data_IF_565684627794
#
_entry.id   IF_565684627794
#
_cell.length_a   1.000
_cell.length_b   1.000
_cell.length_c   1.000
_cell.angle_alpha   90.00
_cell.angle_beta   90.00
_cell.angle_gamma   90.00
#
_symmetry.space_group_name_H-M   'P 1'
#
loop_
_entity.id
_entity.type
_entity.pdbx_description
1 polymer ?
#
# COMPACT_ATOMS: atom_id res chain seq x y z
N UNK A 1 -3.79 -15.81 -5.46
CA UNK A 1 -4.98 -15.26 -6.07
C UNK A 1 -6.19 -16.89 -5.69
N UNK A 2 -6.09 -17.19 -7.09
CA UNK A 2 -6.57 -18.94 -7.33
C UNK A 2 -6.22 -19.85 -6.14
N UNK A 3 -5.37 -19.82 -5.80
CA UNK A 3 -4.84 -21.26 -4.91
C UNK A 3 -6.06 -20.95 -3.45
N UNK A 4 -6.50 -19.54 -3.20
CA UNK A 4 -7.33 -19.01 -1.98
C UNK A 4 -9.12 -19.80 -1.95
N UNK A 5 -9.15 -20.09 -3.39
CA UNK A 5 -10.88 -20.84 -3.53
C UNK A 5 -10.26 -21.78 -2.89
N UNK A 6 -9.45 -22.28 -2.77
CA UNK A 6 -9.16 -24.21 -2.41
C UNK A 6 -8.92 -23.99 -1.03
N UNK A 7 -8.11 -23.20 -0.54
CA UNK A 7 -7.58 -23.09 0.95
C UNK A 7 -8.19 -21.66 1.56
N UNK A 8 -8.68 -21.79 2.07
CA UNK A 8 -9.87 -20.94 3.16
C UNK A 8 -9.03 -20.00 4.01
N UNK A 9 -7.79 -20.81 4.46
CA UNK A 9 -6.49 -20.26 5.32
C UNK A 9 -5.78 -19.19 4.43
N UNK A 10 -6.06 -19.43 3.53
CA UNK A 10 -4.79 -18.82 2.83
C UNK A 10 -6.00 -17.27 1.85
N UNK A 11 -7.36 -17.53 1.79
CA UNK A 11 -8.13 -16.64 2.21
C UNK A 11 -8.68 -15.68 2.97
N UNK A 12 -8.35 -15.72 4.18
CA UNK A 12 -8.22 -15.04 5.43
C UNK A 12 -7.17 -14.40 5.61
N UNK A 13 -5.93 -15.04 4.94
CA UNK A 13 -4.43 -14.25 5.50
C UNK A 13 -4.28 -13.55 4.22
N UNK A 14 -4.81 -13.39 3.15
CA UNK A 14 -4.93 -12.46 1.63
C UNK A 14 -5.57 -11.25 2.37
N UNK A 15 -6.75 -11.92 3.08
CA UNK A 15 -8.26 -10.35 2.95
C UNK A 15 -7.30 -9.83 4.03
N UNK A 16 -7.00 -10.51 5.20
CA UNK A 16 -6.09 -9.97 6.62
C UNK A 16 -5.19 -9.23 6.28
N UNK A 17 -4.11 -9.62 5.37
CA UNK A 17 -3.23 -8.38 4.68
C UNK A 17 -3.30 -7.94 4.13
N UNK A 18 -4.02 -7.90 2.82
CA UNK A 18 -5.06 -6.45 1.96
C UNK A 18 -5.54 -5.33 3.08
N UNK A 19 -6.07 -5.74 4.15
CA UNK A 19 -6.86 -4.66 5.27
C UNK A 19 -6.65 -3.93 5.69
N UNK A 20 -4.91 -4.63 6.23
CA UNK A 20 -4.14 -3.85 6.85
C UNK A 20 -2.59 -3.18 6.20
N UNK A 21 -3.30 -3.54 4.56
CA UNK A 21 -2.32 -2.34 4.30
C UNK A 21 -0.87 -3.30 3.97
N UNK A 22 -0.41 -4.57 4.11
CA UNK A 22 0.41 -5.09 4.40
C UNK A 22 0.02 -6.22 3.03
N UNK A 23 0.07 -6.29 1.86
CA UNK A 23 -0.11 -6.76 1.15
C UNK A 23 0.87 -6.78 -0.05
N UNK A 24 1.02 -7.24 -1.46
CA UNK A 24 2.04 -6.73 -2.17
C UNK A 24 1.24 -5.70 -3.36
N UNK A 25 0.07 -5.32 -3.22
CA UNK A 25 -0.54 -4.34 -3.98
C UNK A 25 -0.29 -3.07 -3.11
N UNK A 26 -0.47 -3.32 -2.49
CA UNK A 26 -0.37 -1.86 -0.73
C UNK A 26 1.59 -1.74 -1.28
N UNK A 27 2.12 -2.65 -0.98
CA UNK A 27 3.74 -2.71 -1.00
C UNK A 27 4.16 -1.21 -2.35
N UNK A 28 3.62 -2.20 -3.33
CA UNK A 28 3.96 -1.56 -4.74
C UNK A 28 3.32 -0.01 -4.87
N UNK A 29 2.16 0.43 -4.30
CA UNK A 29 1.59 1.43 -4.35
C UNK A 29 2.31 2.47 -3.17
N UNK A 30 2.93 1.90 -2.35
CA UNK A 30 3.95 2.77 -1.29
C UNK A 30 5.51 3.27 -2.29
N UNK A 31 5.43 1.93 -2.66
CA UNK A 31 6.73 2.31 -3.51
C UNK A 31 6.61 3.35 -5.00
N UNK A 32 5.55 3.32 -5.70
CA UNK A 32 5.13 4.52 -6.57
C UNK A 32 5.29 5.95 -6.06
N UNK A 33 4.45 5.50 -5.13
CA UNK A 33 4.50 7.35 -4.13
C UNK A 33 5.21 7.89 -3.93
N UNK A 34 6.37 7.09 -3.32
CA UNK A 34 7.84 7.12 -2.52
C UNK A 34 8.75 7.87 -3.61
N UNK A 35 8.25 7.43 -4.95
CA UNK A 35 9.51 7.54 -5.91
C UNK A 35 8.92 8.58 -6.78
N UNK A 36 7.79 8.91 -6.57
CA UNK A 36 7.22 9.96 -7.14
C UNK A 36 7.96 11.45 -6.40
N UNK A 37 7.34 10.78 -5.03
CA UNK A 37 8.01 11.75 -3.54
C UNK A 37 9.37 12.15 -4.15
N UNK A 38 10.24 11.41 -4.46
CA UNK A 38 11.52 11.48 -4.41
C UNK A 38 12.26 12.27 -5.93
N UNK A 39 11.55 12.01 -6.92
CA UNK A 39 11.58 12.33 -7.82
C UNK A 39 11.34 13.99 -8.19
N UNK A 40 10.25 14.39 -7.48
CA UNK A 40 9.68 15.91 -7.60
C UNK A 40 10.66 16.52 -6.29
N UNK A 41 11.25 15.55 -5.38
CA UNK A 41 12.19 16.52 -4.71
C UNK A 41 13.55 16.60 -5.33
N UNK A 42 14.27 15.75 -6.07
CA UNK A 42 15.44 15.73 -6.79
C UNK A 42 14.84 17.01 -8.12
N UNK A 43 14.37 17.16 -8.82
CA UNK A 43 13.47 18.13 -9.43
C UNK A 43 13.64 19.73 -8.66
N UNK A 44 13.16 19.95 -7.48
CA UNK A 44 12.82 20.58 -6.79
C UNK A 44 14.58 21.58 -6.40
N UNK A 45 15.51 20.26 -6.10
CA UNK A 45 16.81 20.75 -5.39
C UNK A 45 17.75 21.25 -6.36
N UNK A 46 17.25 20.47 -8.26
CA UNK A 46 18.10 20.84 -9.45
C UNK A 46 17.79 21.94 -9.19
N UNK A 47 16.42 23.08 -9.56
CA UNK A 47 15.81 24.52 -9.60
C UNK A 47 16.08 24.83 -8.58
N UNK A 48 16.82 24.66 -7.65
CA UNK A 48 17.26 25.46 -5.99
C UNK A 48 18.73 25.89 -6.49
N UNK A 49 19.24 24.74 -6.96
CA UNK A 49 20.73 25.38 -7.42
C UNK A 49 20.85 26.01 -8.27
N UNK A 50 19.87 25.48 -9.47
CA UNK A 50 19.81 26.69 -10.69
C UNK A 50 19.48 27.86 -10.72
N UNK A 51 18.53 28.38 -9.34
CA UNK A 51 18.00 29.67 -9.53
C UNK A 51 18.74 30.10 -8.45
N UNK A 52 19.51 29.76 -7.26
CA UNK A 52 20.37 30.58 -6.15
C UNK A 52 21.97 29.91 -6.01
N UNK A 53 22.28 28.94 -6.98
CA UNK A 53 23.79 29.37 -7.22
C UNK A 53 24.76 29.56 -8.51
N UNK A 54 25.84 30.49 -8.81
CA UNK A 54 25.89 30.93 -9.79
C UNK A 54 26.58 29.87 -10.18
N UNK A 55 27.22 29.32 -11.39
CA UNK A 55 27.42 28.79 -12.30
C UNK A 55 29.49 29.27 -12.04
N UNK A 56 30.01 29.76 -11.97
CA UNK A 56 31.44 30.28 -11.60
C UNK A 56 32.09 29.95 -10.77
N UNK A 57 31.42 29.33 -9.68
CA UNK A 57 31.65 29.02 -8.45
C UNK A 57 32.76 27.25 -8.45
N UNK A 58 33.49 27.81 -7.28
CA UNK A 58 34.50 26.78 -7.14
C UNK A 58 34.75 25.95 -5.92
N UNK A 59 33.80 26.59 -5.09
CA UNK A 59 33.64 25.82 -3.71
C UNK A 59 32.53 26.33 -3.04
N UNK A 60 32.09 25.38 -1.87
CA UNK A 60 30.91 25.98 -0.78
C UNK A 60 31.66 26.42 -0.14
N UNK A 61 32.39 27.39 0.19
CA UNK A 61 32.88 28.23 0.63
C UNK A 61 32.26 29.56 1.14
N UNK A 62 31.37 29.68 2.19
CA UNK A 62 30.50 31.05 2.42
C UNK A 62 29.23 30.74 2.57
N UNK A 63 28.58 31.67 3.01
CA UNK A 63 27.29 32.22 3.34
C UNK A 63 26.23 32.18 1.78
N UNK A 64 27.15 32.04 1.15
CA UNK A 64 26.49 32.95 -0.68
C UNK A 64 25.95 31.68 -1.64
N UNK A 65 26.70 30.64 -1.29
CA UNK A 65 26.44 29.78 -2.15
C UNK A 65 25.07 28.20 -1.28
N UNK A 66 24.41 29.05 -0.35
CA UNK A 66 23.75 27.47 0.17
C UNK A 66 22.25 28.58 0.03
N UNK A 67 21.48 27.37 -0.21
CA UNK A 67 19.95 27.58 -0.14
C UNK A 67 19.21 27.88 1.07
N UNK A 68 18.19 29.06 1.24
CA UNK A 68 17.70 29.61 2.49
C UNK A 68 17.07 28.25 2.89
N UNK A 69 17.06 28.00 4.44
CA UNK A 69 16.18 27.11 5.32
C UNK A 69 14.86 27.11 4.92
N UNK A 70 14.26 28.18 4.51
CA UNK A 70 12.94 28.93 4.23
C UNK A 70 12.23 27.72 3.14
N UNK A 71 13.30 27.41 1.81
CA UNK A 71 13.55 26.93 0.88
C UNK A 71 13.43 25.67 1.10
N UNK A 72 13.42 24.39 2.00
CA UNK A 72 13.38 23.51 2.20
C UNK A 72 12.44 23.22 2.86
N UNK A 73 11.56 23.92 3.94
CA UNK A 73 10.22 24.08 4.67
C UNK A 73 9.32 24.14 4.04
N UNK A 74 9.59 24.68 2.79
CA UNK A 74 8.36 24.87 1.85
C UNK A 74 7.85 23.73 1.13
N UNK A 75 9.01 22.20 1.20
CA UNK A 75 8.41 21.28 0.58
C UNK A 75 7.52 20.57 1.45
N UNK A 76 6.60 20.30 1.04
CA UNK A 76 5.79 19.16 1.81
C UNK A 76 6.45 17.61 2.64
N UNK A 77 6.08 16.86 3.46
CA UNK A 77 6.95 15.96 4.21
C UNK A 77 5.92 14.58 3.24
N UNK A 78 6.46 13.81 3.19
CA UNK A 78 5.69 12.77 2.15
C UNK A 78 4.73 12.08 3.57
N UNK A 79 3.66 12.06 2.68
CA UNK A 79 2.03 11.44 3.64
C UNK A 79 1.82 10.15 2.44
N UNK A 80 1.85 9.09 2.98
CA UNK A 80 1.47 8.16 2.25
C UNK A 80 0.11 7.49 2.22
N UNK A 81 -0.56 7.66 1.21
CA UNK A 81 -1.78 7.68 0.99
C UNK A 81 -2.63 6.06 0.43
N UNK A 82 -3.04 5.64 1.87
CA UNK A 82 -3.31 4.18 1.71
C UNK A 82 -4.65 3.80 0.71
N UNK A 83 -4.60 2.89 -0.05
CA UNK A 83 -5.87 2.39 -0.25
C UNK A 83 -6.70 2.66 0.27
N UNK A 84 -8.10 2.71 -0.25
CA UNK A 84 -9.51 3.12 0.60
C UNK A 84 -10.06 1.45 0.71
N UNK A 85 -10.46 1.16 2.14
CA UNK A 85 -10.87 -0.08 2.21
C UNK A 85 -12.03 -0.47 0.78
N UNK A 86 -12.67 0.07 0.51
CA UNK A 86 -13.66 -0.03 -0.81
C UNK A 86 -12.45 -0.80 -1.53
N UNK A 87 -11.82 0.05 -2.36
CA UNK A 87 -10.87 -0.24 -3.43
C UNK A 87 -10.15 -2.13 -2.85
N UNK A 88 -9.53 -1.74 -1.63
CA UNK A 88 -9.33 -3.31 -1.16
C UNK A 88 -10.11 -4.29 -1.23
N UNK A 89 -11.40 -4.29 -0.83
CA UNK A 89 -12.00 -5.46 -0.86
C UNK A 89 -12.59 -5.52 -2.05
N UNK A 90 -12.72 -4.42 -3.17
CA UNK A 90 -12.74 -4.69 -4.59
C UNK A 90 -11.84 -5.96 -5.04
N UNK A 91 -10.70 -5.67 -4.73
CA UNK A 91 -9.24 -6.36 -5.39
C UNK A 91 -8.77 -7.68 -4.52
N UNK A 92 -9.79 -7.82 -3.47
CA UNK A 92 -9.86 -8.84 -2.67
C UNK A 92 -11.44 -9.45 -3.04
N UNK A 93 -11.92 -9.36 -4.01
CA UNK A 93 -13.37 -9.94 -4.02
C UNK A 93 -13.35 -11.66 -4.22
N UNK A 94 -12.21 -12.10 -4.65
CA UNK A 94 -11.90 -13.67 -4.54
C UNK A 94 -11.95 -14.26 -3.45
N UNK A 95 -11.07 -14.07 -2.75
CA UNK A 95 -10.59 -14.23 -0.97
C UNK A 95 -12.06 -14.19 0.13
N UNK A 96 -13.01 -12.84 -0.57
CA UNK A 96 -14.37 -12.70 0.12
C UNK A 96 -15.02 -14.01 -0.48
N UNK A 97 -15.13 -14.65 -1.64
CA UNK A 97 -16.50 -15.38 -2.33
C UNK A 97 -16.01 -16.59 -1.95
N UNK A 98 -14.36 -16.67 -1.69
CA UNK A 98 -14.24 -17.83 -1.32
C UNK A 98 -14.47 -18.53 0.51
N UNK A 99 -14.19 -17.44 1.25
CA UNK A 99 -14.59 -17.64 2.24
C UNK A 99 -16.36 -17.57 2.64
N UNK A 100 -17.28 -16.94 1.73
CA UNK A 100 -18.28 -16.58 2.01
C UNK A 100 -19.15 -18.62 1.36
N UNK A 101 -18.28 -18.92 0.12
CA UNK A 101 -18.05 -20.56 0.22
C UNK A 101 -18.10 -21.55 0.93
N UNK A 102 -17.00 -21.04 1.76
CA UNK A 102 -16.79 -22.32 2.70
C UNK A 102 -17.61 -21.88 4.09
N UNK A 103 -17.76 -20.98 4.08
CA UNK A 103 -19.43 -20.66 5.29
C UNK A 103 -20.00 -21.24 5.37
N UNK A 104 -20.55 -21.31 3.98
CA UNK A 104 -22.01 -22.17 3.21
C UNK A 104 -21.67 -23.31 3.45
N UNK A 105 -20.58 -23.83 2.88
CA UNK A 105 -20.35 -25.00 2.55
C UNK A 105 -20.17 -26.07 4.17
N UNK A 106 -19.37 -25.18 5.21
CA UNK A 106 -19.43 -25.92 6.08
C UNK A 106 -20.59 -25.65 7.50
N UNK A 107 -21.84 -24.38 6.93
CA UNK A 107 -23.01 -24.62 7.58
C UNK A 107 -23.99 -25.67 7.00
N UNK A 108 -24.08 -26.04 5.59
CA UNK A 108 -24.74 -27.65 5.30
C UNK A 108 -24.21 -28.73 5.94
N UNK A 109 -22.56 -28.44 5.92
CA UNK A 109 -22.07 -29.87 6.28
C UNK A 109 -22.58 -30.15 7.71
N UNK A 110 -22.66 -29.41 8.69
CA UNK A 110 -23.03 -29.20 10.20
C UNK A 110 -24.36 -29.74 10.32
N UNK A 111 -25.50 -29.50 9.90
CA UNK A 111 -26.94 -29.38 9.32
C UNK A 111 -26.81 -30.74 8.82
N UNK A 112 -26.39 -31.22 7.67
CA UNK A 112 -26.42 -32.64 7.38
C UNK A 112 -25.96 -33.77 8.37
N UNK A 113 -24.46 -33.49 8.73
CA UNK A 113 -23.77 -34.41 10.20
C UNK A 113 -25.02 -34.25 11.11
N UNK A 114 -25.87 -33.43 12.05
CA UNK A 114 -26.90 -32.98 12.97
C UNK A 114 -27.87 -33.66 12.82
N UNK A 115 -28.60 -34.23 11.32
CA UNK A 115 -29.94 -34.46 10.68
C UNK A 115 -29.40 -36.36 10.82
N UNK A 116 -28.14 -36.66 10.48
CA UNK A 116 -27.66 -37.90 10.18
C UNK A 116 -27.30 -38.40 11.71
N UNK A 117 -27.03 -37.76 12.81
CA UNK A 117 -26.53 -37.87 14.27
C UNK A 117 -27.96 -38.46 15.06
N UNK A 118 -28.80 -37.50 14.67
CA UNK A 118 -30.38 -37.94 15.75
C UNK A 118 -31.03 -39.14 14.90
N UNK A 119 -30.78 -39.64 13.93
CA UNK A 119 -30.76 -40.58 13.07
C UNK A 119 -30.36 -42.33 13.68
N UNK A 120 -29.86 -41.63 14.98
CA UNK A 120 -28.96 -43.48 15.51
C UNK A 120 -29.73 -42.89 17.25
#
# INVERSE_FOLDING_TARGET
RWLALINPYLALKNLSMALCGTDFESYVQFQNQAEDYRYKLAQKMNRLQMDYIAADVSSSEGKKNVVDRNEWKSFADFEHDFMSVGGTLESEAVALISLLLWLALSYFAIIYTSQKAKAI
#
